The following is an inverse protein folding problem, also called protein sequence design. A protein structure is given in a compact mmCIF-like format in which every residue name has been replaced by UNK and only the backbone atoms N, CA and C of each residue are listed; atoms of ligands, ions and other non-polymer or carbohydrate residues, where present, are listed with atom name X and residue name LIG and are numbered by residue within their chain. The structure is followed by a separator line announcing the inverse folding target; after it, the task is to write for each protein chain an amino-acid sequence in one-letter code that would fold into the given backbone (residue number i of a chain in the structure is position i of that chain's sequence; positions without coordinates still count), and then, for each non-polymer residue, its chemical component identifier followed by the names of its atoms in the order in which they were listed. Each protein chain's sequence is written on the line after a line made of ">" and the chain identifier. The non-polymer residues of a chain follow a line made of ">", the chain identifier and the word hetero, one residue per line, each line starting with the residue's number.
data_IF_994978377022
#
_entry.id   IF_994978377022
#
_cell.length_a   1.000
_cell.length_b   1.000
_cell.length_c   1.000
_cell.angle_alpha   90.00
_cell.angle_beta   90.00
_cell.angle_gamma   90.00
#
_symmetry.space_group_name_H-M   'P 1'
#
loop_
_entity.id
_entity.type
_entity.pdbx_description
1 polymer ?
#
# COMPACT_ATOMS: atom_id res chain seq x y z
N UNK A 1 17.00 61.50 -43.95
CA UNK A 1 17.23 60.28 -42.55
C UNK A 1 16.24 60.60 -42.26
N UNK A 2 15.75 58.65 -42.43
CA UNK A 2 14.69 58.89 -41.80
C UNK A 2 14.30 58.26 -40.20
N UNK A 3 13.50 58.10 -39.06
CA UNK A 3 14.05 58.08 -38.18
C UNK A 3 13.85 56.60 -37.76
N UNK A 4 14.00 55.54 -37.19
CA UNK A 4 13.99 54.19 -36.68
C UNK A 4 13.47 53.98 -34.90
N UNK A 5 12.49 53.69 -35.19
CA UNK A 5 11.45 53.35 -33.86
C UNK A 5 12.32 52.12 -33.74
N UNK A 6 12.85 52.01 -32.50
CA UNK A 6 12.44 50.70 -31.33
C UNK A 6 11.52 50.48 -30.94
N UNK A 7 10.78 49.58 -30.93
CA UNK A 7 9.72 48.86 -30.68
C UNK A 7 10.43 47.90 -29.36
N UNK A 8 10.05 48.21 -28.35
CA UNK A 8 10.40 47.00 -27.41
C UNK A 8 9.17 45.91 -26.83
N UNK A 9 9.54 44.82 -27.20
CA UNK A 9 8.88 43.76 -26.89
C UNK A 9 9.19 43.51 -25.32
N UNK A 10 8.08 43.39 -24.41
CA UNK A 10 7.79 43.78 -23.02
C UNK A 10 7.45 41.98 -23.01
N UNK A 11 8.45 41.08 -22.87
CA UNK A 11 7.99 40.06 -22.18
C UNK A 11 7.43 39.53 -21.06
N UNK A 12 6.30 39.13 -21.23
CA UNK A 12 5.58 38.73 -19.50
C UNK A 12 5.66 36.95 -19.78
N UNK A 13 6.83 37.07 -18.69
CA UNK A 13 6.73 35.86 -18.31
C UNK A 13 6.08 35.32 -17.67
N UNK A 14 5.05 34.38 -17.65
CA UNK A 14 3.98 33.45 -17.01
C UNK A 14 4.98 32.54 -15.96
N UNK A 15 4.93 33.41 -14.47
CA UNK A 15 5.26 32.61 -13.81
C UNK A 15 4.48 31.43 -13.19
N UNK A 16 4.37 30.30 -13.92
CA UNK A 16 3.16 29.70 -13.58
C UNK A 16 3.73 28.56 -11.80
N UNK A 17 2.70 29.18 -10.98
CA UNK A 17 2.38 28.40 -10.05
C UNK A 17 2.97 27.30 -9.91
N UNK A 18 4.52 26.49 -9.59
CA UNK A 18 4.68 25.29 -9.14
C UNK A 18 3.73 24.91 -8.30
N UNK A 19 2.90 24.01 -8.13
CA UNK A 19 1.88 23.24 -7.22
C UNK A 19 2.86 22.04 -6.87
N UNK A 20 3.49 22.25 -5.74
CA UNK A 20 4.10 20.86 -5.09
C UNK A 20 3.06 19.81 -4.52
N UNK A 21 3.01 19.36 -5.50
CA UNK A 21 2.13 17.94 -5.84
C UNK A 21 2.92 17.22 -4.66
N UNK A 22 2.56 17.24 -3.60
CA UNK A 22 2.86 16.17 -2.78
C UNK A 22 3.12 14.64 -3.08
N UNK A 23 4.21 14.38 -3.38
CA UNK A 23 4.78 13.41 -4.09
C UNK A 23 3.96 11.99 -2.81
N UNK A 24 3.22 11.09 -3.44
CA UNK A 24 2.32 9.89 -2.78
C UNK A 24 3.50 9.21 -1.90
N UNK A 25 3.36 9.23 -0.81
CA UNK A 25 4.34 8.75 0.14
C UNK A 25 4.61 7.42 0.22
N UNK A 26 5.44 6.65 -0.82
CA UNK A 26 5.60 5.15 -1.12
C UNK A 26 5.68 4.62 0.37
N UNK A 27 4.68 4.13 0.61
CA UNK A 27 4.79 2.79 1.04
C UNK A 27 3.06 2.15 1.42
N UNK A 28 2.66 1.84 0.52
CA UNK A 28 2.33 0.58 0.54
C UNK A 28 3.14 -1.03 0.44
N UNK A 29 2.46 -1.28 0.78
CA UNK A 29 2.90 -2.95 1.57
C UNK A 29 3.71 -3.70 -0.62
N UNK A 30 4.62 -4.26 -0.50
CA UNK A 30 5.06 -5.26 -1.53
C UNK A 30 3.85 -5.97 -2.15
N UNK A 31 3.68 -5.77 -3.34
CA UNK A 31 2.47 -6.47 -3.75
C UNK A 31 2.84 -8.26 -3.93
N UNK A 32 4.06 -8.85 -3.98
CA UNK A 32 3.77 -9.51 -3.89
C UNK A 32 5.48 -10.11 -2.62
N UNK A 33 5.67 -11.03 -1.96
CA UNK A 33 6.81 -11.80 -1.17
C UNK A 33 6.96 -12.87 -1.57
N UNK A 34 8.23 -12.88 -1.45
CA UNK A 34 9.21 -14.41 -1.83
C UNK A 34 9.45 -14.91 -0.88
N UNK A 35 8.89 -16.67 -0.39
CA UNK A 35 9.12 -16.74 0.71
C UNK A 35 10.23 -18.29 0.40
N UNK A 36 11.02 -18.69 1.21
CA UNK A 36 11.26 -20.04 0.81
C UNK A 36 10.28 -20.87 2.00
N UNK A 37 9.59 -22.17 1.68
CA UNK A 37 9.12 -22.67 2.51
C UNK A 37 9.85 -23.77 3.01
N UNK A 38 10.37 -24.41 4.08
CA UNK A 38 10.86 -25.62 5.06
C UNK A 38 10.42 -26.39 5.45
N UNK A 39 10.20 -27.33 5.48
CA UNK A 39 9.60 -28.12 6.79
C UNK A 39 10.34 -28.47 7.84
N UNK A 40 9.75 -28.41 9.05
CA UNK A 40 10.30 -28.68 10.18
C UNK A 40 10.70 -29.89 10.66
N UNK A 41 9.43 -30.90 10.02
CA UNK A 41 9.71 -32.09 10.60
C UNK A 41 9.02 -32.86 8.76
N UNK A 42 8.94 -33.84 8.68
CA UNK A 42 8.32 -34.64 7.74
C UNK A 42 7.51 -36.20 8.47
N UNK A 43 6.79 -36.00 8.51
CA UNK A 43 5.63 -37.38 8.88
C UNK A 43 6.30 -38.54 8.63
N UNK A 44 6.33 -39.66 9.30
CA UNK A 44 7.26 -40.83 8.85
C UNK A 44 6.21 -41.40 7.99
N UNK A 45 6.61 -41.97 6.84
CA UNK A 45 5.96 -42.59 5.47
C UNK A 45 5.74 -41.50 4.61
N UNK A 46 6.20 -40.64 4.78
CA UNK A 46 5.58 -39.28 3.96
C UNK A 46 7.04 -38.41 3.28
N UNK A 47 6.80 -37.89 1.78
CA UNK A 47 7.83 -37.18 0.89
C UNK A 47 7.27 -35.25 0.79
N UNK A 48 7.75 -34.74 1.36
CA UNK A 48 7.40 -33.54 1.33
C UNK A 48 8.05 -33.00 0.20
N UNK A 49 7.52 -32.38 -0.86
CA UNK A 49 7.84 -31.73 -2.17
C UNK A 49 6.95 -30.36 -2.28
N UNK A 50 7.75 -29.12 -3.22
CA UNK A 50 6.78 -28.00 -3.32
C UNK A 50 5.76 -28.61 -4.72
N UNK A 51 4.40 -28.33 -4.43
CA UNK A 51 3.28 -28.26 -4.95
C UNK A 51 3.67 -27.39 -6.20
N UNK A 52 3.68 -28.18 -7.32
CA UNK A 52 4.24 -27.46 -8.32
C UNK A 52 2.40 -26.31 -9.56
N UNK A 53 1.31 -26.76 -8.80
CA UNK A 53 0.29 -25.73 -8.94
C UNK A 53 0.36 -24.65 -8.38
N UNK A 54 1.05 -24.44 -7.56
CA UNK A 54 1.25 -23.19 -6.66
C UNK A 54 2.42 -22.14 -7.22
N UNK A 55 2.06 -20.73 -7.45
CA UNK A 55 3.97 -19.99 -7.14
C UNK A 55 4.26 -19.85 -5.91
N UNK A 56 5.92 -19.92 -5.86
CA UNK A 56 6.26 -19.36 -4.80
C UNK A 56 6.18 -17.75 -4.83
N UNK A 57 5.79 -16.99 -5.70
CA UNK A 57 5.44 -15.78 -5.19
C UNK A 57 4.10 -15.36 -4.08
N UNK A 58 3.94 -15.46 -2.93
CA UNK A 58 3.43 -14.93 -2.33
C UNK A 58 2.34 -13.47 -2.31
N UNK A 59 1.14 -13.13 -2.76
CA UNK A 59 0.44 -11.65 -3.45
C UNK A 59 -0.11 -11.18 -2.32
N UNK A 60 -0.22 -9.67 -2.04
CA UNK A 60 -0.82 -9.21 -1.15
C UNK A 60 -2.47 -9.28 -0.81
N UNK A 61 -2.87 -9.49 0.28
CA UNK A 61 -4.18 -10.23 0.64
C UNK A 61 -5.27 -9.41 1.30
N UNK A 62 -4.10 -8.32 2.25
CA UNK A 62 -5.01 -7.56 3.13
C UNK A 62 -3.94 -6.78 3.98
N UNK A 63 -4.13 -5.30 4.54
CA UNK A 63 -3.27 -4.78 5.40
C UNK A 63 -4.30 -4.51 6.62
N UNK A 64 -3.45 -4.25 7.50
CA UNK A 64 -4.01 -3.92 8.79
C UNK A 64 -3.16 -2.80 9.65
N UNK A 65 -3.87 -1.43 9.94
CA UNK A 65 -3.29 -0.39 10.74
C UNK A 65 -3.09 -0.86 12.12
N UNK A 66 -1.95 -0.45 12.77
CA UNK A 66 -1.52 -0.38 13.99
C UNK A 66 -2.05 0.82 15.01
N UNK A 67 -2.02 1.26 16.17
CA UNK A 67 -1.57 2.32 16.93
C UNK A 67 -0.20 1.53 18.11
N UNK A 68 1.25 2.35 17.55
CA UNK A 68 2.12 1.64 17.90
C UNK A 68 2.53 0.33 17.09
N UNK A 69 3.49 -0.30 17.74
CA UNK A 69 4.65 -1.41 17.34
C UNK A 69 3.20 -2.84 17.00
N UNK A 70 3.35 -3.57 16.55
CA UNK A 70 1.91 -5.04 16.40
C UNK A 70 2.16 -6.41 17.62
N UNK A 71 3.23 -5.76 18.33
CA UNK A 71 3.31 -6.89 19.50
C UNK A 71 2.13 -7.32 19.94
N UNK A 72 0.73 -6.92 20.20
CA UNK A 72 -0.55 -7.19 20.74
C UNK A 72 -0.93 -7.89 19.58
N UNK A 73 -0.86 -7.37 18.35
CA UNK A 73 -1.33 -7.99 17.19
C UNK A 73 -2.95 -6.37 17.44
N UNK A 74 -3.77 -5.74 18.26
CA UNK A 74 -4.51 -4.81 18.30
C UNK A 74 -4.43 -3.58 16.85
N UNK A 75 -5.32 -4.55 15.94
CA UNK A 75 -6.11 -3.75 14.78
C UNK A 75 -6.73 -2.47 15.02
N UNK A 76 -6.54 -1.58 14.10
CA UNK A 76 -7.19 -0.27 13.92
C UNK A 76 -8.41 -0.14 13.34
N UNK A 77 -9.61 -0.67 13.32
CA UNK A 77 -10.98 -0.43 12.67
C UNK A 77 -10.79 0.71 11.85
N UNK A 78 -10.85 0.61 10.65
CA UNK A 78 -11.50 1.70 9.63
C UNK A 78 -12.68 2.71 10.22
N UNK A 79 -12.28 3.77 9.93
CA UNK A 79 -13.68 5.07 10.64
C UNK A 79 -14.73 4.49 9.63
N UNK A 80 -14.38 4.25 8.17
CA UNK A 80 -15.70 3.83 7.56
C UNK A 80 -14.92 2.76 6.22
N UNK A 81 -15.91 2.34 5.89
CA UNK A 81 -16.09 1.35 5.23
C UNK A 81 -17.28 0.91 4.13
N UNK A 82 -16.72 0.57 2.67
CA UNK A 82 -18.23 1.11 1.97
C UNK A 82 -18.08 -0.41 0.58
N UNK A 83 -19.37 -1.21 1.13
CA UNK A 83 -19.02 -2.36 -0.03
C UNK A 83 -19.69 -1.74 -1.27
N UNK A 84 -18.88 -1.87 -2.29
CA UNK A 84 -19.31 -2.16 -3.92
C UNK A 84 -19.63 -3.40 -4.56
N UNK A 85 -20.00 -3.06 -5.98
CA UNK A 85 -19.75 -4.45 -6.71
C UNK A 85 -18.79 -5.32 -6.81
N UNK A 86 -17.53 -4.27 -6.76
CA UNK A 86 -15.83 -4.50 -7.02
C UNK A 86 -15.48 -4.95 -5.55
N UNK A 87 -15.65 -5.10 -4.76
CA UNK A 87 -14.97 -4.75 -3.46
C UNK A 87 -15.53 -4.46 -2.38
N UNK A 88 -14.58 -4.14 -1.24
CA UNK A 88 -14.81 -2.90 -0.14
C UNK A 88 -13.76 -2.14 -0.21
N UNK A 89 -14.35 -0.80 -0.08
CA UNK A 89 -13.79 0.40 0.07
C UNK A 89 -13.31 0.65 1.72
N UNK A 90 -12.00 1.39 2.63
CA UNK A 90 -11.78 1.34 3.52
C UNK A 90 -11.24 2.71 3.87
N UNK A 91 -11.22 3.77 4.21
CA UNK A 91 -10.71 4.55 5.00
C UNK A 91 -10.26 4.94 6.78
N UNK A 92 -8.94 4.82 6.87
CA UNK A 92 -8.26 5.10 8.38
C UNK A 92 -7.81 6.31 8.33
N UNK A 93 -7.88 7.51 9.31
CA UNK A 93 -7.39 9.06 9.38
C UNK A 93 -7.30 8.48 11.07
N UNK A 94 -5.62 9.23 11.05
CA UNK A 94 -4.45 8.85 12.14
C UNK A 94 -4.83 10.13 13.09
N UNK A 95 -4.61 10.23 14.01
CA UNK A 95 -4.22 11.65 15.32
C UNK A 95 -3.02 11.30 15.66
N UNK A 96 -2.49 12.54 15.68
CA UNK A 96 -1.19 12.46 15.93
C UNK A 96 -0.82 11.88 17.21
N UNK A 97 0.16 10.53 17.58
CA UNK A 97 0.23 9.99 18.53
C UNK A 97 1.46 9.90 18.84
N UNK A 98 2.25 9.53 20.25
CA UNK A 98 3.43 9.17 20.64
C UNK A 98 4.04 8.01 19.80
N UNK A 99 3.45 6.81 19.79
CA UNK A 99 3.92 6.06 19.37
C UNK A 99 3.91 5.10 17.85
N UNK A 100 2.96 6.49 17.10
CA UNK A 100 2.65 6.62 15.81
C UNK A 100 1.83 5.38 15.27
N UNK A 101 1.90 5.56 13.73
CA UNK A 101 1.11 4.40 13.49
C UNK A 101 1.94 3.18 12.54
N UNK A 102 1.34 2.17 12.71
CA UNK A 102 2.29 0.83 11.51
C UNK A 102 1.52 0.49 11.13
N UNK A 103 1.87 -0.08 9.58
CA UNK A 103 1.23 -1.31 8.86
C UNK A 103 1.56 -2.61 8.76
N UNK A 104 0.69 -3.39 8.82
CA UNK A 104 0.99 -4.84 8.70
C UNK A 104 0.49 -5.25 7.26
N UNK A 105 1.36 -6.26 6.60
CA UNK A 105 0.87 -6.72 5.32
C UNK A 105 1.06 -8.05 4.99
N UNK A 106 -0.51 -8.73 4.89
CA UNK A 106 -0.69 -10.03 4.74
C UNK A 106 -0.56 -10.24 3.35
N UNK A 107 0.34 -11.79 3.27
CA UNK A 107 0.05 -12.31 1.67
C UNK A 107 -0.68 -13.39 2.09
N UNK A 108 -0.98 -14.28 0.44
CA UNK A 108 -1.64 -15.07 0.69
C UNK A 108 -0.66 -16.41 1.28
N UNK A 109 -1.24 -17.21 1.33
CA UNK A 109 -0.68 -18.82 1.64
C UNK A 109 0.52 -18.65 2.25
N UNK A 110 0.78 -17.67 3.26
CA UNK A 110 1.47 -17.81 4.51
C UNK A 110 1.15 -17.22 5.60
N UNK A 111 1.81 -17.77 6.85
CA UNK A 111 1.74 -16.98 8.36
C UNK A 111 2.21 -15.59 8.77
N UNK A 112 3.42 -15.44 7.70
CA UNK A 112 4.42 -14.04 7.59
C UNK A 112 3.44 -12.83 7.86
N UNK A 113 3.87 -12.07 8.17
CA UNK A 113 2.93 -10.52 7.93
C UNK A 113 4.63 -9.58 7.93
N UNK A 114 4.38 -8.99 6.88
CA UNK A 114 5.28 -7.63 6.86
C UNK A 114 5.41 -6.52 7.67
N UNK A 115 5.74 -5.90 8.53
CA UNK A 115 5.45 -4.44 9.06
C UNK A 115 6.32 -3.35 9.38
N UNK A 116 6.59 -2.38 9.13
CA UNK A 116 6.46 -1.35 9.21
C UNK A 116 5.91 0.10 9.70
N UNK A 117 6.29 0.98 10.20
CA UNK A 117 6.25 2.17 10.86
C UNK A 117 5.42 2.85 9.91
N UNK A 118 4.74 3.73 9.55
CA UNK A 118 4.15 4.56 8.62
C UNK A 118 5.01 5.82 8.84
N UNK A 119 5.17 6.70 7.86
CA UNK A 119 5.99 7.94 8.02
C UNK A 119 5.08 8.99 8.72
N UNK A 120 5.54 9.57 9.77
CA UNK A 120 5.10 10.70 10.77
C UNK A 120 3.97 11.64 10.01
N UNK A 121 4.44 11.85 8.95
CA UNK A 121 3.68 12.75 8.08
C UNK A 121 2.41 12.10 7.42
N UNK A 122 2.16 10.67 7.46
CA UNK A 122 1.02 9.99 7.21
C UNK A 122 -0.19 10.22 8.34
N UNK A 123 -1.14 10.65 7.54
CA UNK A 123 -2.80 11.72 8.12
C UNK A 123 -3.82 10.51 8.12
N UNK A 124 -3.65 10.03 6.59
CA UNK A 124 -4.78 8.93 6.19
C UNK A 124 -4.44 8.28 5.16
N UNK A 125 -4.99 6.85 5.46
CA UNK A 125 -4.56 5.64 4.44
C UNK A 125 -6.80 5.40 3.78
N UNK A 126 -6.39 5.11 2.74
CA UNK A 126 -7.26 4.56 1.63
C UNK A 126 -7.17 2.96 1.09
N UNK A 127 -7.57 2.07 1.47
CA UNK A 127 -7.23 0.47 1.10
C UNK A 127 -9.06 0.29 0.01
N UNK A 128 -8.72 -0.18 -1.43
CA UNK A 128 -9.57 -0.64 -2.07
C UNK A 128 -8.89 -2.13 -1.78
N UNK A 129 -9.87 -3.59 -1.59
CA UNK A 129 -10.11 -4.61 -1.42
C UNK A 129 -10.94 -5.31 -2.12
N UNK A 130 -10.29 -5.97 -3.92
CA UNK A 130 -11.38 -5.90 -4.92
C UNK A 130 -11.64 -7.76 -4.48
N UNK A 131 -12.73 -8.07 -4.72
CA UNK A 131 -13.44 -9.50 -4.61
C UNK A 131 -12.77 -10.23 -5.79
N UNK A 132 -12.24 -11.59 -5.72
CA UNK A 132 -11.85 -12.23 -6.71
C UNK A 132 -12.54 -12.52 -7.46
N UNK A 133 -12.34 -12.21 -8.77
CA UNK A 133 -12.42 -12.55 -10.04
C UNK A 133 -11.85 -13.09 -11.43
N UNK A 134 -12.14 -13.97 -12.45
CA UNK A 134 -11.30 -14.28 -13.63
C UNK A 134 -10.00 -13.54 -13.77
N UNK A 135 -9.63 -12.16 -13.79
CA UNK A 135 -8.16 -11.29 -13.81
C UNK A 135 -7.95 -11.64 -12.18
N UNK A 136 -8.14 -11.35 -11.33
CA UNK A 136 -7.45 -11.42 -9.93
C UNK A 136 -8.11 -12.52 -9.43
N UNK A 137 -7.41 -13.91 -9.42
CA UNK A 137 -7.76 -15.43 -8.80
C UNK A 137 -7.15 -14.51 -7.16
N UNK A 138 -8.31 -14.42 -6.21
CA UNK A 138 -7.54 -14.73 -4.61
C UNK A 138 -8.18 -12.90 -4.45
N UNK A 139 -8.54 -12.24 -5.17
CA UNK A 139 -8.94 -10.68 -5.24
C UNK A 139 -7.52 -9.78 -5.63
N UNK A 140 -7.26 -8.61 -4.89
CA UNK A 140 -6.43 -7.72 -5.12
C UNK A 140 -6.85 -6.83 -4.15
N UNK A 141 -5.29 -6.13 -3.67
CA UNK A 141 -5.69 -5.11 -2.98
C UNK A 141 -4.71 -3.98 -3.26
N UNK A 142 -5.09 -2.90 -3.16
CA UNK A 142 -4.80 -1.36 -3.56
C UNK A 142 -4.81 -0.76 -2.11
N UNK A 143 -3.52 0.27 -2.10
CA UNK A 143 -3.55 1.01 -0.83
C UNK A 143 -2.75 2.28 -0.78
N UNK A 144 -3.69 3.16 -0.65
CA UNK A 144 -3.11 4.84 -0.43
C UNK A 144 -2.47 5.31 0.46
N UNK A 145 -1.59 6.48 0.64
CA UNK A 145 -1.56 6.78 2.47
C UNK A 145 -0.98 8.02 1.47
N UNK A 146 -1.68 9.52 2.90
CA UNK A 146 -1.53 10.95 2.61
C UNK A 146 -1.28 11.36 3.38
#
# INVERSE_FOLDING_TARGET
>A
MYSLRLVAAIGLAFAAPACLAARPVTTPCPSSLQIRQVPTDTPSGWTVMPDPRREPDHRLQAITFFSGEPANMVALAPDTEKRSTRGYASSWHFQPGEAGYWIGCNYTDTNLLAVRKLADNISQCDMMQYFADRRRPGGAVEVVCY
#
